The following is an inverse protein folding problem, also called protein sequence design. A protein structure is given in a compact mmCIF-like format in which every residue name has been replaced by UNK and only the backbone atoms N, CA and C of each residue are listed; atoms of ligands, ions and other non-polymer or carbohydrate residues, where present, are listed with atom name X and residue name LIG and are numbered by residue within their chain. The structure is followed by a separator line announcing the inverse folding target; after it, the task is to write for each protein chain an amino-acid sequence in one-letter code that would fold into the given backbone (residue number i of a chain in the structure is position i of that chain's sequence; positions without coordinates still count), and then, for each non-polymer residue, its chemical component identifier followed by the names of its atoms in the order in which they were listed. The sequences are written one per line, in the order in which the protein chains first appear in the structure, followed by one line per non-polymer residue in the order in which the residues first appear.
data_IF_609176255396
#
_entry.id   IF_609176255396
#
_cell.length_a   1.000
_cell.length_b   1.000
_cell.length_c   1.000
_cell.angle_alpha   90.00
_cell.angle_beta   90.00
_cell.angle_gamma   90.00
#
_symmetry.space_group_name_H-M   'P 1'
#
loop_
_entity.id
_entity.type
_entity.pdbx_description
1 polymer ?
#
# COMPACT_ATOMS: atom_id res chain seq x y z
N UNK A 1 12.33 17.19 22.75
CA UNK A 1 13.61 16.95 22.73
C UNK A 1 14.93 17.80 22.76
N UNK A 2 16.24 17.17 22.69
CA UNK A 2 17.58 17.98 22.30
C UNK A 2 18.54 17.79 23.45
N UNK A 3 19.22 17.49 23.09
CA UNK A 3 20.74 17.71 23.98
C UNK A 3 21.41 18.81 24.36
N UNK A 4 21.12 19.39 25.42
CA UNK A 4 21.63 20.70 26.12
C UNK A 4 23.51 20.82 25.44
N UNK A 5 22.98 21.88 24.35
CA UNK A 5 24.69 22.20 24.02
C UNK A 5 25.91 23.55 24.68
N UNK A 6 24.81 23.74 25.49
CA UNK A 6 25.48 25.37 25.76
C UNK A 6 26.36 25.16 27.00
N UNK A 7 27.10 24.14 27.82
CA UNK A 7 27.90 23.95 28.61
C UNK A 7 29.40 23.91 27.44
N UNK A 8 30.61 24.29 27.91
CA UNK A 8 31.67 24.58 27.24
C UNK A 8 32.42 23.11 26.93
N UNK A 9 32.27 22.12 27.85
CA UNK A 9 32.83 21.01 27.87
C UNK A 9 31.67 20.25 26.75
N UNK A 10 30.42 20.33 26.58
CA UNK A 10 29.54 19.61 25.45
C UNK A 10 29.99 20.38 24.25
N UNK A 11 30.04 21.75 23.72
CA UNK A 11 30.46 22.16 22.86
C UNK A 11 31.77 21.71 22.14
N UNK A 12 32.78 21.63 22.97
CA UNK A 12 34.06 21.11 22.60
C UNK A 12 33.81 19.18 22.41
N UNK A 13 33.01 18.64 23.20
CA UNK A 13 32.64 17.26 22.50
C UNK A 13 32.03 16.95 21.70
N UNK A 14 31.34 18.23 21.04
CA UNK A 14 30.34 17.98 19.66
C UNK A 14 30.67 18.28 18.61
N UNK A 15 31.94 19.65 18.87
CA UNK A 15 33.03 19.93 18.03
C UNK A 15 33.94 18.93 17.20
N UNK A 16 34.10 18.13 18.52
CA UNK A 16 35.25 17.27 17.80
C UNK A 16 34.45 16.10 17.08
N UNK A 17 32.97 15.81 17.98
CA UNK A 17 32.17 14.81 17.15
C UNK A 17 31.28 14.95 15.58
N UNK A 18 31.46 16.15 15.28
CA UNK A 18 31.21 16.87 14.20
C UNK A 18 32.56 17.10 13.06
N UNK A 19 33.58 17.10 14.22
CA UNK A 19 34.88 17.83 13.39
C UNK A 19 34.66 19.43 12.44
N UNK A 20 33.83 20.04 13.62
CA UNK A 20 33.49 21.29 13.63
C UNK A 20 34.10 22.09 14.66
N UNK A 21 35.12 23.31 14.63
CA UNK A 21 35.40 23.99 15.75
C UNK A 21 34.56 25.09 15.53
N UNK A 22 33.72 25.70 14.28
CA UNK A 22 32.77 26.92 14.81
C UNK A 22 31.80 26.64 15.79
N UNK A 23 31.28 25.15 16.57
CA UNK A 23 30.15 24.69 17.25
C UNK A 23 31.30 25.60 18.79
N UNK A 24 32.70 25.39 18.87
CA UNK A 24 32.85 26.34 20.14
C UNK A 24 33.33 27.89 20.45
N UNK A 25 33.57 28.41 18.42
CA UNK A 25 33.76 29.68 18.78
C UNK A 25 32.48 30.79 18.52
N UNK A 26 31.31 30.25 18.03
CA UNK A 26 29.59 30.43 17.96
C UNK A 26 29.39 31.01 19.09
N UNK A 27 29.14 32.36 18.88
CA UNK A 27 28.10 33.04 19.79
C UNK A 27 26.60 32.82 19.79
N UNK A 28 26.15 32.41 18.49
CA UNK A 28 24.66 31.70 18.63
C UNK A 28 24.61 30.64 19.57
N UNK A 29 25.14 29.98 19.90
CA UNK A 29 25.07 28.62 21.19
C UNK A 29 24.89 28.97 22.09
N UNK A 30 24.11 29.19 23.16
CA UNK A 30 23.68 29.64 24.49
C UNK A 30 23.40 28.71 24.97
N UNK A 31 23.07 28.85 26.64
CA UNK A 31 23.20 27.99 27.51
C UNK A 31 21.74 26.93 27.50
N UNK A 32 20.62 27.61 26.80
CA UNK A 32 19.26 27.71 25.98
C UNK A 32 19.35 26.36 24.53
N UNK A 33 20.49 26.75 24.44
CA UNK A 33 20.84 25.89 22.88
C UNK A 33 20.83 24.19 23.37
N UNK A 34 20.10 23.07 22.47
CA UNK A 34 19.79 22.32 22.20
C UNK A 34 20.04 21.63 20.97
N UNK A 35 20.79 20.99 20.83
CA UNK A 35 21.71 20.26 19.50
C UNK A 35 20.28 19.39 19.13
N UNK A 36 19.63 19.36 18.22
CA UNK A 36 18.59 18.08 17.53
C UNK A 36 19.88 16.81 16.58
N UNK A 37 20.13 15.54 17.46
CA UNK A 37 20.73 14.58 16.40
C UNK A 37 19.56 13.46 16.14
N UNK A 38 19.91 12.87 15.40
CA UNK A 38 19.08 11.48 15.03
C UNK A 38 17.33 12.21 14.74
N UNK A 39 17.71 13.31 14.16
CA UNK A 39 16.38 13.42 13.22
C UNK A 39 15.20 12.03 12.53
N UNK A 40 16.13 11.62 11.66
CA UNK A 40 15.45 10.16 11.00
C UNK A 40 14.89 9.39 12.13
N UNK A 41 13.68 8.67 12.25
CA UNK A 41 13.21 7.84 13.14
C UNK A 41 13.90 6.97 13.05
N UNK A 42 13.39 5.95 11.63
CA UNK A 42 14.58 4.80 11.26
C UNK A 42 16.05 4.63 11.96
N UNK A 43 17.19 5.66 11.69
CA UNK A 43 18.56 6.06 12.60
C UNK A 43 18.14 6.06 13.68
N UNK A 44 17.37 6.88 14.25
CA UNK A 44 17.33 7.00 15.75
C UNK A 44 16.79 5.36 16.33
N UNK A 45 15.85 4.73 15.96
CA UNK A 45 15.60 3.49 16.32
C UNK A 45 16.99 2.55 16.02
N UNK A 46 17.48 2.55 15.03
CA UNK A 46 18.69 1.66 15.34
C UNK A 46 19.51 1.98 16.60
N UNK A 47 19.82 3.71 16.97
CA UNK A 47 20.87 3.98 17.75
C UNK A 47 20.24 3.40 18.96
N UNK A 48 19.05 3.08 19.00
CA UNK A 48 18.10 3.19 20.41
C UNK A 48 18.23 1.95 21.07
N UNK A 49 17.65 0.72 20.33
CA UNK A 49 17.38 -0.77 20.29
C UNK A 49 18.31 -1.30 18.81
N UNK A 50 19.75 -1.52 18.50
CA UNK A 50 19.97 -1.94 17.26
C UNK A 50 20.06 -3.18 17.24
N UNK A 51 19.31 -4.11 18.01
CA UNK A 51 19.08 -6.18 18.04
C UNK A 51 17.70 -6.18 17.44
N UNK A 52 16.98 -4.74 17.47
CA UNK A 52 15.72 -4.98 16.23
C UNK A 52 16.37 -4.52 14.66
N UNK A 53 15.14 -5.40 14.18
CA UNK A 53 15.16 -5.17 12.72
C UNK A 53 14.31 -4.02 12.32
N UNK A 54 13.85 -2.61 11.70
CA UNK A 54 13.09 -1.61 11.23
C UNK A 54 12.57 -2.02 10.42
N UNK A 55 11.40 -1.46 10.15
CA UNK A 55 10.51 -1.62 8.74
C UNK A 55 11.17 0.13 8.44
N UNK A 56 11.31 -0.14 6.87
CA UNK A 56 12.11 1.41 6.21
C UNK A 56 11.28 2.54 6.27
N UNK A 57 9.74 1.99 5.89
CA UNK A 57 8.86 3.07 6.03
C UNK A 57 7.80 3.46 6.90
N UNK A 58 8.44 3.92 8.05
CA UNK A 58 7.56 4.46 9.20
C UNK A 58 6.03 5.54 8.86
N UNK A 59 5.18 5.42 9.28
CA UNK A 59 4.12 5.89 9.18
C UNK A 59 3.59 6.91 9.96
N UNK A 60 2.58 7.87 9.79
CA UNK A 60 2.07 9.29 10.97
C UNK A 60 0.45 8.48 10.97
N UNK A 61 0.00 8.68 12.25
CA UNK A 61 -1.61 8.73 12.19
C UNK A 61 -1.36 10.01 13.14
N UNK A 62 -2.83 10.02 13.24
CA UNK A 62 -3.35 11.28 13.87
C UNK A 62 -4.27 10.69 15.16
N UNK A 63 -3.92 11.21 15.79
CA UNK A 63 -4.53 10.61 17.69
C UNK A 63 -6.17 11.19 18.13
N UNK A 64 -6.84 10.62 18.20
CA UNK A 64 -8.56 11.35 18.59
C UNK A 64 -8.25 12.71 18.95
N UNK A 65 -7.11 12.78 19.73
CA UNK A 65 -6.75 14.08 20.44
C UNK A 65 -5.70 15.31 19.80
N UNK A 66 -5.51 14.45 18.13
CA UNK A 66 -5.21 15.61 17.67
C UNK A 66 -3.21 15.78 17.51
N UNK A 67 -2.99 14.64 18.02
CA UNK A 67 -1.54 14.57 18.24
C UNK A 67 -1.05 13.41 16.94
N UNK A 68 0.16 14.20 16.39
CA UNK A 68 0.80 13.31 15.19
C UNK A 68 1.82 12.55 16.09
N UNK A 69 1.59 10.93 16.13
CA UNK A 69 2.02 9.60 16.01
C UNK A 69 2.92 9.51 14.93
N UNK A 70 4.08 9.11 14.91
CA UNK A 70 5.15 8.25 14.09
C UNK A 70 4.86 6.35 14.65
N UNK A 71 4.69 5.64 13.59
CA UNK A 71 4.52 4.28 13.84
C UNK A 71 5.74 3.58 13.06
N UNK A 72 6.22 2.75 13.87
CA UNK A 72 7.52 2.08 12.73
C UNK A 72 7.19 0.72 13.42
N UNK A 73 7.51 -0.58 12.40
CA UNK A 73 7.18 -1.79 12.66
C UNK A 73 9.18 -1.92 12.96
N UNK A 74 8.89 -3.06 14.01
CA UNK A 74 9.92 -3.53 14.46
C UNK A 74 10.28 -4.92 14.55
N UNK A 75 11.38 -6.15 14.29
CA UNK A 75 11.45 -6.94 14.41
C UNK A 75 12.63 -7.70 14.95
N UNK A 76 12.49 -8.77 15.71
CA UNK A 76 13.00 -9.91 15.97
C UNK A 76 13.48 -10.79 14.55
N UNK A 77 14.92 -11.31 14.14
CA UNK A 77 15.45 -11.90 13.26
C UNK A 77 16.46 -12.60 14.15
N UNK A 78 16.60 -13.84 13.33
CA UNK A 78 17.46 -14.82 13.44
C UNK A 78 18.43 -15.48 12.29
N UNK A 79 19.50 -15.89 12.58
CA UNK A 79 19.65 -16.05 11.19
C UNK A 79 19.94 -17.94 11.45
N UNK A 80 20.26 -18.54 12.79
CA UNK A 80 20.65 -19.75 13.30
C UNK A 80 19.38 -20.07 14.19
N UNK A 81 18.09 -19.85 13.95
CA UNK A 81 16.87 -20.43 14.64
C UNK A 81 16.42 -21.64 14.17
N UNK A 82 16.61 -23.00 14.98
CA UNK A 82 16.28 -24.52 14.28
C UNK A 82 15.11 -24.87 13.65
N UNK A 83 15.51 -25.72 12.94
CA UNK A 83 14.55 -26.20 11.96
C UNK A 83 13.51 -25.24 11.06
N UNK A 84 14.37 -24.42 10.63
CA UNK A 84 13.70 -23.43 9.62
C UNK A 84 14.53 -22.72 8.54
N UNK A 85 13.92 -22.81 7.36
CA UNK A 85 14.43 -22.75 5.95
C UNK A 85 15.00 -21.23 6.26
N UNK A 86 15.71 -21.22 5.96
CA UNK A 86 16.76 -19.70 5.31
C UNK A 86 16.82 -18.94 4.13
N UNK A 87 15.67 -17.90 4.88
CA UNK A 87 15.34 -16.42 3.41
C UNK A 87 16.72 -15.72 3.23
N UNK A 88 17.03 -15.25 2.22
CA UNK A 88 17.78 -14.56 1.74
C UNK A 88 17.60 -13.16 2.25
N UNK A 89 18.67 -12.41 2.94
CA UNK A 89 18.25 -11.01 3.38
C UNK A 89 18.28 -10.97 4.88
N UNK A 90 17.18 -11.98 5.37
CA UNK A 90 16.48 -11.87 6.53
C UNK A 90 16.56 -13.52 7.75
N UNK A 91 17.48 -13.94 7.16
CA UNK A 91 17.69 -15.05 7.85
C UNK A 91 16.85 -16.04 8.09
N UNK A 92 16.45 -16.84 8.95
CA UNK A 92 15.82 -18.16 8.93
C UNK A 92 14.22 -17.72 10.41
N UNK A 93 14.49 -16.41 10.70
CA UNK A 93 13.30 -16.28 11.77
C UNK A 93 13.16 -14.86 11.59
N UNK A 94 12.00 -14.34 11.38
CA UNK A 94 11.40 -13.03 11.47
C UNK A 94 9.92 -13.56 12.32
N UNK A 95 9.92 -12.39 12.86
CA UNK A 95 8.87 -11.67 13.73
C UNK A 95 8.38 -10.01 13.82
N UNK A 96 7.36 -9.66 13.85
CA UNK A 96 6.68 -8.48 13.93
C UNK A 96 6.54 -8.21 15.45
N UNK A 97 7.10 -8.35 16.34
CA UNK A 97 7.44 -8.54 17.92
C UNK A 97 7.04 -7.33 18.36
N UNK A 98 7.20 -6.27 17.70
CA UNK A 98 7.33 -5.11 18.25
C UNK A 98 6.65 -4.14 17.56
N UNK A 99 5.85 -2.94 18.41
CA UNK A 99 5.34 -1.47 17.34
C UNK A 99 6.03 -0.53 17.86
N UNK A 100 6.74 0.28 17.55
CA UNK A 100 7.47 1.98 18.22
C UNK A 100 6.45 2.56 17.60
N UNK A 101 6.37 3.67 18.86
CA UNK A 101 5.34 4.87 18.68
C UNK A 101 6.07 5.97 18.78
N UNK A 102 6.15 6.91 18.03
CA UNK A 102 6.84 8.15 18.56
C UNK A 102 6.27 9.40 18.34
N UNK A 103 6.33 10.22 19.26
CA UNK A 103 5.65 12.01 19.25
C UNK A 103 6.24 12.56 18.47
N UNK A 104 5.27 12.87 17.41
CA UNK A 104 5.94 13.82 16.44
C UNK A 104 6.51 15.00 17.00
N UNK A 105 6.45 15.80 18.25
CA UNK A 105 6.39 16.68 18.76
C UNK A 105 7.90 16.30 19.76
N UNK A 106 7.61 15.98 20.84
CA UNK A 106 8.91 15.19 21.51
C UNK A 106 9.76 14.64 20.80
N UNK A 107 9.55 13.23 20.39
CA UNK A 107 10.30 12.53 19.77
C UNK A 107 10.50 11.27 20.38
N UNK A 108 9.97 11.03 21.34
CA UNK A 108 10.44 9.76 22.68
C UNK A 108 9.73 8.23 22.17
N UNK A 109 10.85 7.57 21.22
CA UNK A 109 10.17 6.27 20.82
C UNK A 109 9.47 5.43 21.80
N UNK A 110 8.67 4.60 22.35
CA UNK A 110 8.27 3.66 23.00
C UNK A 110 7.91 2.39 22.43
N UNK A 111 8.46 1.61 22.84
CA UNK A 111 8.75 0.41 22.28
C UNK A 111 7.43 -0.79 23.01
N UNK A 112 6.35 -1.26 21.90
CA UNK A 112 5.17 -1.87 22.75
C UNK A 112 5.72 -3.20 21.83
N UNK A 113 5.85 -4.29 22.74
CA UNK A 113 5.60 -5.67 22.41
C UNK A 113 4.24 -6.48 21.80
N UNK A 114 3.87 -6.73 20.89
CA UNK A 114 2.54 -7.20 20.32
C UNK A 114 2.39 -8.81 20.38
N UNK A 115 3.77 -9.32 20.18
CA UNK A 115 4.49 -10.35 20.32
C UNK A 115 4.30 -11.42 21.13
N UNK A 116 3.91 -11.31 21.90
CA UNK A 116 4.91 -11.94 23.96
C UNK A 116 4.93 -13.34 23.57
N UNK A 117 4.46 -13.90 22.60
CA UNK A 117 4.66 -15.24 22.17
C UNK A 117 6.16 -15.62 21.55
N UNK A 118 6.74 -14.29 21.19
CA UNK A 118 7.99 -14.76 20.29
C UNK A 118 9.26 -14.48 21.75
N UNK A 119 10.05 -16.23 21.28
CA UNK A 119 11.34 -16.58 22.39
C UNK A 119 11.87 -14.96 22.81
N UNK A 120 12.07 -14.07 21.37
CA UNK A 120 13.20 -13.38 21.19
C UNK A 120 13.27 -11.96 22.04
N UNK A 121 11.68 -11.81 22.12
CA UNK A 121 11.16 -10.59 22.39
C UNK A 121 11.26 -10.93 23.95
N UNK A 122 10.68 -12.26 24.46
CA UNK A 122 11.08 -12.56 25.54
C UNK A 122 12.69 -12.22 26.25
N UNK A 123 13.26 -12.86 25.22
CA UNK A 123 14.68 -12.79 26.06
C UNK A 123 15.46 -11.55 26.06
N UNK A 124 14.94 -10.49 25.04
CA UNK A 124 15.51 -8.77 24.86
C UNK A 124 14.66 -8.36 26.17
N UNK A 125 13.15 -8.48 26.65
CA UNK A 125 12.56 -7.72 27.63
C UNK A 125 13.28 -8.39 29.11
N UNK A 126 13.64 -9.73 29.12
CA UNK A 126 14.62 -9.74 29.97
C UNK A 126 16.09 -9.07 30.68
N UNK A 127 16.86 -8.54 29.34
CA UNK A 127 18.04 -7.62 29.29
C UNK A 127 17.91 -6.47 29.39
N UNK A 128 16.31 -5.50 29.06
CA UNK A 128 16.00 -3.78 29.22
C UNK A 128 14.51 -4.01 29.81
N UNK A 129 14.86 -4.21 30.97
CA UNK A 129 13.04 -4.32 31.11
C UNK A 129 12.25 -3.28 31.10
N UNK A 130 12.80 -1.73 31.06
CA UNK A 130 12.69 -0.53 31.27
C UNK A 130 12.08 0.17 29.87
N UNK A 131 12.75 -0.57 28.74
CA UNK A 131 12.74 -0.36 26.96
C UNK A 131 10.95 -0.70 26.64
N UNK A 132 10.57 -1.57 26.80
CA UNK A 132 9.41 -1.99 26.48
C UNK A 132 8.33 -2.17 27.35
N UNK A 133 7.30 -2.16 26.64
CA UNK A 133 5.92 -2.11 27.49
C UNK A 133 5.14 -2.87 26.70
N UNK A 134 4.22 -3.18 27.53
CA UNK A 134 2.95 -4.06 26.92
C UNK A 134 2.16 -3.03 25.42
N UNK A 135 1.81 -4.07 24.77
CA UNK A 135 0.77 -3.63 24.08
C UNK A 135 -0.37 -3.15 24.52
N UNK A 136 -0.70 -3.40 25.31
CA UNK A 136 -2.13 -3.41 26.18
C UNK A 136 -2.17 -1.73 26.44
N UNK A 137 -1.23 -0.90 26.64
CA UNK A 137 -1.07 0.10 27.71
C UNK A 137 -0.60 1.52 26.27
N UNK A 138 -1.13 0.47 24.99
CA UNK A 138 -0.85 1.62 23.98
C UNK A 138 -2.07 2.29 24.16
N UNK A 139 -2.42 3.75 23.41
CA UNK A 139 -3.41 4.21 23.60
C UNK A 139 -4.14 3.81 21.95
N UNK A 140 -5.74 3.53 22.39
CA UNK A 140 -6.74 2.99 21.70
C UNK A 140 -6.86 3.62 20.29
N UNK A 141 -6.75 4.77 20.44
CA UNK A 141 -6.51 5.55 18.81
C UNK A 141 -5.55 5.25 18.58
N UNK A 142 -4.40 5.29 18.94
CA UNK A 142 -2.92 4.90 17.98
C UNK A 142 -3.13 3.25 17.39
N UNK A 143 -3.87 2.15 18.15
CA UNK A 143 -4.40 0.72 17.64
C UNK A 143 -5.09 0.54 16.94
N UNK A 144 -6.07 1.77 16.48
CA UNK A 144 -7.21 1.91 15.41
C UNK A 144 -6.65 2.03 14.21
N UNK A 145 -4.64 2.87 14.30
CA UNK A 145 -4.19 2.94 13.03
C UNK A 145 -3.29 2.12 13.25
N UNK A 146 -3.33 0.91 13.78
CA UNK A 146 -1.91 0.26 13.39
C UNK A 146 -2.17 -0.91 12.24
N UNK A 147 -1.10 -0.61 10.84
CA UNK A 147 -1.09 -1.57 9.80
C UNK A 147 -0.23 -2.55 9.83
N UNK A 148 -0.65 -3.68 8.71
CA UNK A 148 0.01 -4.91 8.89
C UNK A 148 1.43 -4.23 8.12
N UNK A 149 2.44 -5.14 8.61
CA UNK A 149 3.41 -4.53 7.34
C UNK A 149 4.03 -4.97 6.26
N UNK A 150 4.44 -4.12 5.55
CA UNK A 150 4.39 -5.18 3.98
C UNK A 150 5.09 -5.73 4.07
N UNK A 151 6.84 -5.36 4.83
CA UNK A 151 7.83 -6.34 4.20
C UNK A 151 7.58 -7.37 4.95
N UNK A 152 6.67 -7.59 6.18
CA UNK A 152 6.32 -9.39 6.56
C UNK A 152 5.38 -9.76 5.63
N UNK A 153 4.31 -9.52 4.89
CA UNK A 153 3.75 -9.86 3.88
C UNK A 153 4.32 -10.43 2.88
N UNK A 154 5.13 -9.28 2.24
CA UNK A 154 5.74 -9.55 1.27
C UNK A 154 6.93 -11.29 1.44
N UNK A 155 7.28 -11.12 2.53
CA UNK A 155 8.60 -12.51 2.92
C UNK A 155 7.60 -13.63 3.26
N UNK A 156 6.50 -13.55 3.80
CA UNK A 156 5.01 -14.61 4.12
C UNK A 156 4.80 -14.79 3.01
N UNK A 157 4.03 -13.97 1.48
CA UNK A 157 3.60 -14.38 0.45
C UNK A 157 4.60 -15.17 -0.87
N UNK A 158 5.51 -14.47 -0.56
CA UNK A 158 7.23 -15.18 -1.13
C UNK A 158 7.52 -16.44 -0.35
N UNK A 159 7.27 -17.01 0.79
CA UNK A 159 7.02 -18.45 1.25
C UNK A 159 6.27 -18.72 0.72
N UNK A 160 4.67 -18.69 0.93
CA UNK A 160 3.19 -18.99 0.51
C UNK A 160 3.64 -19.57 -0.81
N UNK A 161 4.01 -18.71 -1.74
CA UNK A 161 4.24 -18.76 -3.42
C UNK A 161 4.83 -19.73 -3.65
N UNK A 162 5.98 -20.71 -2.85
CA UNK A 162 6.46 -22.02 -3.02
C UNK A 162 5.85 -22.88 -2.36
N UNK A 163 5.53 -22.92 -1.44
CA UNK A 163 5.06 -24.03 0.10
C UNK A 163 3.68 -23.94 0.14
N UNK A 164 2.63 -23.62 -0.16
CA UNK A 164 1.27 -23.46 -0.11
C UNK A 164 0.93 -25.32 -1.04
N UNK A 165 1.55 -25.60 -1.76
CA UNK A 165 1.33 -26.91 -2.52
C UNK A 165 1.83 -28.10 -1.33
N UNK A 166 0.74 -29.36 -1.20
CA UNK A 166 0.57 -30.10 -0.61
C UNK A 166 0.96 -31.43 -0.99
N UNK A 167 0.70 -31.18 -2.68
CA UNK A 167 1.56 -32.84 -3.14
C UNK A 167 3.01 -32.56 -3.41
N UNK A 168 3.55 -33.90 -3.15
CA UNK A 168 4.71 -33.57 -3.41
C UNK A 168 5.71 -33.83 -4.88
N UNK A 169 4.70 -34.44 -5.92
CA UNK A 169 4.81 -34.63 -6.65
C UNK A 169 4.76 -32.93 -7.77
N UNK A 170 3.81 -32.59 -7.31
CA UNK A 170 3.47 -30.87 -7.79
C UNK A 170 4.76 -29.90 -7.44
N UNK A 171 4.89 -30.10 -6.38
CA UNK A 171 5.85 -29.69 -5.91
C UNK A 171 7.34 -29.56 -6.25
N UNK A 172 7.32 -31.19 -6.39
CA UNK A 172 8.61 -31.20 -7.28
C UNK A 172 8.67 -30.95 -8.46
N UNK A 173 8.09 -31.08 -9.48
CA UNK A 173 8.04 -30.23 -10.85
C UNK A 173 7.50 -28.49 -11.25
N UNK A 174 7.68 -28.27 -9.88
CA UNK A 174 6.98 -26.74 -9.87
C UNK A 174 5.81 -26.38 -10.74
N UNK A 175 4.86 -27.35 -10.38
CA UNK A 175 3.78 -27.00 -11.53
C UNK A 175 2.91 -25.77 -11.43
N UNK A 176 2.30 -25.92 -10.24
CA UNK A 176 1.57 -24.53 -9.55
C UNK A 176 2.31 -23.82 -8.47
N UNK A 177 3.80 -23.24 -8.88
CA UNK A 177 4.80 -22.06 -8.29
C UNK A 177 4.06 -20.96 -8.51
N UNK A 178 3.80 -20.18 -7.61
CA UNK A 178 3.06 -19.24 -7.90
C UNK A 178 4.36 -17.82 -7.82
N UNK A 179 4.04 -16.59 -8.40
CA UNK A 179 5.45 -15.92 -7.99
C UNK A 179 4.33 -14.22 -8.09
N UNK A 180 4.67 -13.39 -7.59
CA UNK A 180 4.41 -12.12 -6.99
C UNK A 180 4.73 -11.08 -8.67
N UNK A 181 3.38 -10.87 -9.21
CA UNK A 181 3.76 -10.62 -10.58
C UNK A 181 4.17 -8.64 -10.59
N UNK A 182 5.53 -9.01 -12.07
CA UNK A 182 6.16 -7.76 -12.06
C UNK A 182 5.26 -6.57 -12.93
N UNK A 183 5.03 -5.39 -12.23
CA UNK A 183 4.69 -4.25 -12.71
C UNK A 183 5.81 -3.41 -13.53
N UNK A 184 4.90 -2.30 -14.64
CA UNK A 184 5.54 -1.30 -15.08
C UNK A 184 5.13 -0.15 -13.91
N UNK A 185 6.26 0.34 -13.38
CA UNK A 185 6.40 1.91 -12.56
C UNK A 185 7.73 2.86 -12.73
N UNK A 186 7.54 3.83 -12.94
CA UNK A 186 8.16 4.79 -12.99
C UNK A 186 8.40 4.30 -14.74
N UNK A 187 9.76 4.37 -15.26
CA UNK A 187 10.58 4.06 -16.25
C UNK A 187 11.36 2.10 -16.12
N UNK A 188 10.33 2.06 -15.35
CA UNK A 188 11.06 0.50 -15.30
C UNK A 188 9.96 -0.63 -14.51
N UNK A 189 10.76 -2.18 -15.20
CA UNK A 189 9.94 -3.14 -14.12
C UNK A 189 10.46 -3.63 -12.45
N UNK A 190 9.50 -3.59 -11.98
CA UNK A 190 9.26 -3.83 -10.84
C UNK A 190 8.04 -5.19 -9.99
N UNK A 191 8.35 -5.72 -9.35
CA UNK A 191 7.58 -6.96 -8.92
C UNK A 191 6.92 -5.92 -7.96
N UNK A 192 5.42 -6.36 -8.40
CA UNK A 192 4.27 -5.58 -7.05
C UNK A 192 4.37 -5.46 -5.89
N UNK A 193 4.11 -4.24 -5.34
CA UNK A 193 4.49 -3.99 -3.77
C UNK A 193 3.03 -4.31 -3.73
N UNK A 194 3.05 -4.85 -1.76
CA UNK A 194 1.92 -4.99 -1.25
C UNK A 194 1.04 -3.40 -1.13
N UNK A 195 0.02 -3.15 -1.32
CA UNK A 195 -0.97 -2.21 -1.28
C UNK A 195 -2.14 -2.10 -0.15
N UNK A 196 -1.91 -1.41 -0.01
CA UNK A 196 -3.55 -0.82 1.46
C UNK A 196 -4.96 -0.24 0.97
N UNK A 197 -5.87 -1.07 1.53
CA UNK A 197 -7.65 -0.81 0.45
C UNK A 197 -8.16 -1.13 1.68
N UNK A 198 -9.51 -0.06 1.89
CA UNK A 198 -10.66 -0.54 2.40
C UNK A 198 -11.63 -1.47 1.14
N UNK A 199 -11.64 -2.62 1.91
CA UNK A 199 -13.33 -3.18 0.79
C UNK A 199 -13.94 -4.13 1.88
N UNK A 200 -15.02 -4.53 1.58
CA UNK A 200 -15.67 -5.82 1.91
C UNK A 200 -15.23 -6.77 0.98
N UNK A 201 -14.09 -8.07 2.26
CA UNK A 201 -13.96 -9.14 1.82
C UNK A 201 -15.04 -10.10 1.22
N UNK A 202 -14.69 -10.93 0.21
CA UNK A 202 -16.05 -12.36 -0.39
C UNK A 202 -16.52 -12.96 0.67
N UNK A 203 -18.00 -12.48 0.91
CA UNK A 203 -18.43 -13.62 2.20
C UNK A 203 -18.67 -12.60 3.65
N UNK A 204 -17.69 -11.40 3.65
CA UNK A 204 -18.27 -11.22 4.66
C UNK A 204 -19.13 -9.51 4.75
N UNK A 205 -19.59 -8.90 6.01
CA UNK A 205 -20.65 -7.90 5.31
C UNK A 205 -20.04 -6.30 6.20
N UNK A 206 -18.54 -6.56 6.10
CA UNK A 206 -18.11 -5.48 6.69
C UNK A 206 -16.94 -5.13 5.74
N UNK A 207 -16.83 -3.43 5.88
CA UNK A 207 -15.46 -3.30 4.88
C UNK A 207 -14.33 -3.25 6.05
N UNK A 208 -13.04 -3.77 5.82
CA UNK A 208 -12.20 -3.79 6.73
C UNK A 208 -10.93 -2.73 5.63
N UNK A 209 -9.95 -2.74 6.71
CA UNK A 209 -8.52 -1.98 6.25
C UNK A 209 -8.01 -3.26 5.74
N UNK A 210 -6.98 -3.65 5.01
CA UNK A 210 -6.82 -4.91 4.04
C UNK A 210 -5.31 -4.11 3.33
N UNK A 211 -3.94 -5.09 3.86
CA UNK A 211 -2.93 -5.02 3.14
C UNK A 211 -3.32 -6.32 2.05
N UNK A 212 -3.09 -5.87 0.66
CA UNK A 212 -3.04 -7.15 -0.52
C UNK A 212 -1.52 -7.39 -1.17
N UNK A 213 -1.42 -8.25 -1.88
CA UNK A 213 -0.76 -8.23 -2.69
C UNK A 213 -1.09 -9.58 -3.73
N UNK A 214 -1.36 -9.80 -5.20
CA UNK A 214 -1.64 -10.34 -5.76
C UNK A 214 -0.81 -11.41 -6.43
N UNK A 215 -0.97 -12.69 -6.95
CA UNK A 215 -0.29 -13.94 -7.32
C UNK A 215 -0.44 -14.33 -9.14
N UNK A 216 0.75 -14.80 -9.69
CA UNK A 216 0.23 -15.05 -10.44
C UNK A 216 1.09 -16.57 -11.03
N UNK A 217 1.21 -17.24 -11.60
CA UNK A 217 2.18 -18.70 -12.47
C UNK A 217 3.55 -17.98 -12.55
N UNK A 218 4.55 -18.72 -11.46
CA UNK A 218 5.86 -18.41 -11.44
C UNK A 218 6.69 -18.93 -12.97
N UNK A 219 5.57 -19.82 -13.83
CA UNK A 219 5.98 -20.15 -15.52
C UNK A 219 5.96 -18.96 -16.04
N UNK A 220 4.84 -18.17 -15.73
CA UNK A 220 3.95 -17.32 -16.59
C UNK A 220 3.71 -16.28 -15.76
N UNK A 221 4.72 -15.31 -15.34
CA UNK A 221 4.03 -14.20 -14.05
C UNK A 221 3.72 -13.03 -14.90
N UNK A 222 4.04 -12.98 -16.51
CA UNK A 222 3.32 -11.70 -17.23
C UNK A 222 1.85 -12.31 -17.27
N UNK A 223 1.27 -13.44 -17.02
CA UNK A 223 0.12 -13.74 -17.81
C UNK A 223 -0.63 -13.46 -16.40
N UNK A 224 -1.69 -14.14 -16.05
CA UNK A 224 -3.16 -14.19 -15.61
C UNK A 224 -2.93 -14.20 -13.77
N UNK A 225 -3.56 -13.81 -12.90
CA UNK A 225 -3.31 -13.70 -11.55
C UNK A 225 -4.25 -14.87 -11.43
N UNK A 226 -3.74 -15.80 -10.07
CA UNK A 226 -4.04 -17.29 -9.71
C UNK A 226 -4.73 -16.88 -8.36
N UNK A 227 -4.40 -15.91 -7.61
CA UNK A 227 -4.63 -15.69 -6.46
C UNK A 227 -4.67 -14.59 -5.94
N UNK A 228 -4.99 -13.61 -5.10
CA UNK A 228 -4.40 -12.87 -4.02
C UNK A 228 -4.17 -13.49 -2.77
N UNK A 229 -3.22 -12.70 -2.05
CA UNK A 229 -3.73 -12.67 -0.39
C UNK A 229 -3.63 -11.41 0.54
N UNK A 230 -4.65 -10.93 1.42
CA UNK A 230 -4.77 -10.22 2.02
C UNK A 230 -4.75 -10.74 3.51
N UNK A 231 -4.01 -9.53 4.29
CA UNK A 231 -3.48 -9.37 5.68
C UNK A 231 -4.54 -8.16 6.38
N UNK A 232 -5.47 -8.48 7.35
CA UNK A 232 -6.48 -7.76 8.26
C UNK A 232 -5.61 -6.69 8.96
N UNK A 233 -5.45 -5.70 9.19
CA UNK A 233 -5.64 -4.64 9.57
C UNK A 233 -6.24 -4.03 11.07
N UNK A 234 -7.36 -4.51 10.75
CA UNK A 234 -8.70 -4.20 12.02
C UNK A 234 -8.45 -4.84 13.53
N UNK A 235 -8.40 -4.30 14.11
CA UNK A 235 -7.83 -4.69 15.41
C UNK A 235 -8.49 -6.20 16.04
N UNK A 236 -9.79 -6.51 15.66
CA UNK A 236 -10.38 -7.73 16.07
C UNK A 236 -9.94 -8.72 15.53
N UNK A 237 -8.94 -8.85 14.38
CA UNK A 237 -9.04 -9.90 12.82
C UNK A 237 -7.51 -9.33 12.81
N UNK A 238 -6.58 -8.60 13.49
CA UNK A 238 -5.07 -7.90 13.11
C UNK A 238 -4.34 -9.02 12.62
N UNK A 239 -3.64 -9.13 11.26
CA UNK A 239 -2.53 -10.20 11.22
C UNK A 239 -3.38 -11.67 10.88
N UNK A 240 -4.32 -11.53 11.01
CA UNK A 240 -4.63 -12.41 10.08
C UNK A 240 -4.63 -12.44 8.29
N UNK A 241 -3.89 -13.64 8.03
CA UNK A 241 -3.92 -14.03 6.12
C UNK A 241 -4.87 -14.02 6.12
N UNK A 242 -4.93 -13.94 4.82
CA UNK A 242 -6.30 -14.77 3.78
C UNK A 242 -6.03 -14.83 2.34
N UNK A 243 -5.87 -16.11 2.56
CA UNK A 243 -5.76 -16.34 0.23
C UNK A 243 -6.96 -16.95 -0.01
N UNK A 244 -7.11 -15.98 -1.31
CA UNK A 244 -8.43 -16.07 -2.15
C UNK A 244 -7.84 -16.25 -3.71
N UNK A 245 -8.31 -17.71 -4.03
CA UNK A 245 -7.89 -18.50 -5.48
C UNK A 245 -8.82 -18.15 -6.17
N UNK A 246 -8.33 -17.64 -7.47
CA UNK A 246 -9.39 -17.33 -8.88
C UNK A 246 -9.84 -18.57 -9.14
N UNK A 247 -10.74 -18.63 -10.15
CA UNK A 247 -10.94 -19.77 -10.82
C UNK A 247 -10.43 -20.21 -11.98
N UNK A 248 -10.04 -21.28 -12.21
CA UNK A 248 -9.09 -22.27 -13.51
C UNK A 248 -9.69 -21.60 -14.53
N UNK A 249 -10.74 -21.95 -14.86
CA UNK A 249 -11.86 -21.55 -15.87
C UNK A 249 -12.05 -20.54 -16.35
N UNK A 250 -11.47 -19.13 -15.33
CA UNK A 250 -11.87 -17.78 -15.24
C UNK A 250 -10.25 -16.98 -15.91
N UNK A 251 -10.22 -16.44 -17.12
CA UNK A 251 -9.31 -15.54 -17.60
C UNK A 251 -9.36 -14.28 -16.35
N UNK A 252 -8.08 -14.10 -15.81
CA UNK A 252 -8.02 -13.04 -14.70
C UNK A 252 -6.62 -12.21 -15.18
N UNK A 253 -6.71 -10.75 -15.46
CA UNK A 253 -5.59 -10.06 -16.09
C UNK A 253 -4.61 -10.02 -15.00
N UNK A 254 -2.99 -10.30 -15.09
CA UNK A 254 -2.20 -9.55 -14.14
C UNK A 254 -2.26 -8.33 -14.39
N UNK A 255 -1.23 -7.75 -13.45
CA UNK A 255 -1.25 -6.00 -13.28
C UNK A 255 -0.11 -6.11 -14.16
N UNK A 256 0.60 -7.12 -15.47
CA UNK A 256 1.47 -6.45 -16.33
C UNK A 256 0.79 -6.58 -17.51
N UNK A 257 -0.52 -7.40 -17.49
CA UNK A 257 -1.38 -7.13 -19.10
C UNK A 257 -2.31 -6.05 -18.55
N UNK A 258 -2.84 -5.70 -17.83
CA UNK A 258 -3.36 -4.32 -17.58
C UNK A 258 -2.32 -3.30 -18.20
N UNK A 259 -1.17 -3.13 -18.01
CA UNK A 259 0.03 -2.17 -18.07
C UNK A 259 0.29 -2.06 -19.61
N UNK A 260 0.37 -3.39 -19.78
CA UNK A 260 0.49 -3.93 -21.47
C UNK A 260 -0.70 -3.46 -22.43
N UNK A 261 -1.88 -3.67 -21.83
CA UNK A 261 -3.04 -3.03 -23.14
C UNK A 261 -3.29 -1.77 -22.21
N UNK A 262 -2.75 -0.62 -21.35
CA UNK A 262 -2.62 0.76 -21.15
C UNK A 262 -1.47 0.91 -22.36
N UNK A 263 -0.15 0.32 -23.20
CA UNK A 263 0.50 0.88 -23.90
C UNK A 263 -0.13 0.49 -25.08
N UNK A 264 -0.74 -0.41 -25.10
CA UNK A 264 -1.43 -0.58 -26.73
C UNK A 264 -2.73 0.60 -27.09
N UNK A 265 -3.03 1.34 -26.04
CA UNK A 265 -3.98 2.13 -26.14
C UNK A 265 -3.41 3.33 -27.39
N UNK A 266 -3.75 3.75 -28.55
CA UNK A 266 -3.48 4.69 -29.41
C UNK A 266 -3.45 6.08 -29.20
N UNK A 267 -4.37 5.93 -27.88
CA UNK A 267 -4.24 7.29 -27.65
C UNK A 267 -3.74 7.58 -26.16
N UNK A 268 -3.47 6.84 -25.45
CA UNK A 268 -2.45 7.00 -24.30
C UNK A 268 -0.79 6.84 -24.68
N UNK A 269 -0.72 5.91 -25.68
CA UNK A 269 0.50 6.01 -26.37
C UNK A 269 0.67 6.79 -26.77
N UNK A 270 0.15 7.66 -27.47
CA UNK A 270 0.49 9.03 -28.34
C UNK A 270 1.26 9.91 -27.36
N UNK A 271 -0.19 9.77 -26.18
CA UNK A 271 0.04 11.00 -25.70
C UNK A 271 1.20 10.98 -24.30
N UNK A 272 1.64 9.37 -24.18
CA UNK A 272 2.79 9.26 -23.21
C UNK A 272 4.18 9.73 -23.81
N UNK A 273 3.89 9.14 -24.98
CA UNK A 273 5.11 9.58 -26.26
C UNK A 273 5.54 11.22 -26.35
N UNK A 274 4.05 11.89 -26.21
CA UNK A 274 4.31 13.65 -26.53
C UNK A 274 4.88 13.87 -24.80
N UNK A 275 4.66 13.41 -23.68
CA UNK A 275 4.67 13.83 -22.39
C UNK A 275 6.05 13.64 -21.62
N UNK A 276 7.20 12.69 -22.41
CA UNK A 276 7.97 12.41 -22.77
C UNK A 276 9.09 12.15 -23.98
N UNK A 277 8.65 13.81 -24.10
CA UNK A 277 9.57 14.27 -25.05
C UNK A 277 10.42 15.76 -23.96
N UNK A 278 11.44 16.11 -24.48
CA UNK A 278 12.40 17.58 -24.07
C UNK A 278 11.48 17.89 -22.86
N UNK A 279 12.22 17.43 -21.57
CA UNK A 279 12.17 18.02 -20.08
C UNK A 279 11.25 17.90 -19.30
N UNK A 280 10.39 16.54 -19.89
CA UNK A 280 9.58 16.07 -19.08
C UNK A 280 9.50 14.55 -19.01
N UNK A 281 9.24 14.03 -18.15
CA UNK A 281 9.04 12.27 -17.45
C UNK A 281 7.15 11.85 -17.10
N UNK A 282 7.23 10.98 -18.03
CA UNK A 282 5.75 10.26 -17.35
C UNK A 282 6.45 9.48 -16.37
N UNK A 283 5.39 9.13 -14.96
CA UNK A 283 5.23 8.44 -14.12
C UNK A 283 4.71 7.34 -14.08
N UNK A 284 4.67 6.34 -14.38
CA UNK A 284 3.80 5.38 -13.59
C UNK A 284 3.59 4.79 -12.68
N UNK A 285 2.45 5.31 -11.74
CA UNK A 285 2.04 4.69 -10.40
C UNK A 285 1.55 3.33 -10.21
N UNK A 286 1.73 2.98 -8.93
CA UNK A 286 1.29 1.52 -8.56
C UNK A 286 0.46 0.87 -9.53
N UNK A 287 0.12 -0.35 -10.12
CA UNK A 287 -1.41 -0.71 -10.48
C UNK A 287 -2.13 -1.39 -9.21
N UNK A 288 -3.14 -1.11 -9.18
CA UNK A 288 -4.16 -1.91 -7.80
C UNK A 288 -4.87 -2.66 -8.71
N UNK A 289 -5.21 -3.80 -8.06
CA UNK A 289 -5.67 -5.30 -8.89
C UNK A 289 -7.29 -5.11 -7.79
N UNK A 290 -8.14 -4.44 -8.12
CA UNK A 290 -9.80 -4.13 -7.00
C UNK A 290 -10.55 -5.18 -6.71
N UNK A 291 -10.90 -5.89 -6.24
CA UNK A 291 -11.65 -6.73 -6.27
C UNK A 291 -13.32 -6.03 -5.74
N UNK A 292 -14.27 -6.23 -7.11
CA UNK A 292 -15.30 -5.52 -7.37
C UNK A 292 -16.71 -6.45 -7.63
N UNK A 293 -17.39 -6.66 -7.00
CA UNK A 293 -18.49 -7.43 -7.14
C UNK A 293 -18.51 -9.09 -7.89
N UNK A 294 -17.32 -9.64 -7.49
CA UNK A 294 -16.71 -10.81 -8.06
C UNK A 294 -16.18 -11.00 -9.76
N UNK A 295 -15.67 -10.01 -10.02
CA UNK A 295 -14.64 -9.46 -11.13
C UNK A 295 -13.28 -8.34 -10.13
N UNK A 296 -12.80 -7.81 -11.34
CA UNK A 296 -11.36 -7.27 -11.11
C UNK A 296 -11.97 -5.68 -11.81
N UNK A 297 -11.45 -4.59 -10.87
CA UNK A 297 -10.84 -3.25 -11.30
C UNK A 297 -9.58 -2.85 -11.55
N UNK A 298 -9.20 -2.74 -12.53
CA UNK A 298 -7.98 -1.95 -12.38
C UNK A 298 -7.39 -0.73 -12.11
N UNK A 299 -7.01 0.07 -11.52
CA UNK A 299 -6.44 1.26 -11.57
C UNK A 299 -5.24 1.66 -11.39
N UNK A 300 -4.26 2.53 -11.97
CA UNK A 300 -3.04 3.05 -12.20
C UNK A 300 -3.14 4.56 -12.67
N UNK A 301 -2.53 5.30 -11.14
CA UNK A 301 -2.39 6.77 -11.63
C UNK A 301 -0.81 7.11 -12.32
N UNK A 302 -1.48 8.13 -13.01
CA UNK A 302 -0.29 8.57 -14.23
C UNK A 302 0.61 10.03 -14.02
N UNK A 303 1.30 9.98 -13.28
CA UNK A 303 2.31 11.40 -13.31
C UNK A 303 3.26 12.23 -14.11
N UNK A 304 3.21 13.42 -14.26
CA UNK A 304 4.15 13.87 -14.97
C UNK A 304 4.93 14.96 -14.48
N UNK A 305 6.59 14.66 -14.53
CA UNK A 305 6.97 15.25 -13.55
C UNK A 305 8.61 16.17 -14.86
N UNK A 306 8.71 17.40 -14.21
CA UNK A 306 9.37 18.44 -14.71
C UNK A 306 11.13 17.51 -14.81
N UNK A 307 11.86 17.74 -15.69
CA UNK A 307 13.26 17.07 -15.64
C UNK A 307 13.84 18.48 -14.83
N UNK A 308 13.34 19.51 -14.75
CA UNK A 308 13.94 21.05 -13.27
C UNK A 308 13.73 20.75 -12.48
N UNK A 309 12.21 20.26 -11.92
CA UNK A 309 11.15 20.11 -10.70
C UNK A 309 11.38 19.03 -9.78
N UNK A 310 11.28 18.43 -9.24
CA UNK A 310 11.66 17.75 -7.86
C UNK A 310 9.98 17.02 -7.61
N UNK A 311 9.25 17.58 -8.33
CA UNK A 311 7.76 16.89 -7.46
C UNK A 311 6.68 16.52 -9.06
N UNK A 312 6.12 15.60 -8.76
CA UNK A 312 5.39 15.10 -9.84
C UNK A 312 4.19 15.70 -9.33
N UNK A 313 3.29 15.85 -10.57
CA UNK A 313 2.23 15.89 -10.67
C UNK A 313 0.97 15.13 -11.34
N UNK A 314 -0.39 14.80 -10.93
CA UNK A 314 -1.09 13.45 -11.38
C UNK A 314 -1.97 14.18 -12.51
N UNK A 315 -1.69 13.38 -13.66
CA UNK A 315 -2.40 13.99 -14.58
C UNK A 315 -3.40 13.24 -15.18
N UNK A 316 -3.54 11.68 -14.64
CA UNK A 316 -4.33 11.19 -15.55
C UNK A 316 -4.29 9.96 -14.47
N UNK A 317 -5.66 9.56 -14.43
CA UNK A 317 -6.40 7.66 -13.63
C UNK A 317 -6.67 7.65 -15.05
N UNK A 318 -5.94 5.69 -15.19
CA UNK A 318 -6.41 5.04 -15.74
C UNK A 318 -7.61 3.75 -15.15
N UNK A 319 -8.42 3.39 -15.85
CA UNK A 319 -9.13 2.04 -15.20
C UNK A 319 -9.30 1.36 -16.46
N UNK A 320 -9.87 -0.10 -15.60
CA UNK A 320 -10.08 -1.20 -16.55
C UNK A 320 -10.92 -1.92 -15.59
N UNK A 321 -12.22 -2.19 -16.69
CA UNK A 321 -12.75 -3.65 -16.18
C UNK A 321 -13.16 -4.06 -17.37
N UNK A 322 -12.79 -5.61 -17.45
CA UNK A 322 -13.50 -6.42 -18.21
C UNK A 322 -12.51 -5.98 -19.59
N UNK A 323 -12.52 -6.04 -20.60
CA UNK A 323 -11.99 -5.42 -21.67
C UNK A 323 -12.22 -4.01 -21.62
N UNK A 324 -12.77 -3.23 -21.10
CA UNK A 324 -13.67 -1.89 -21.05
C UNK A 324 -12.08 -0.97 -20.58
N UNK A 325 -11.12 0.10 -21.13
CA UNK A 325 -10.07 0.55 -20.26
C UNK A 325 -10.66 2.14 -20.66
N UNK A 326 -10.30 3.20 -19.56
CA UNK A 326 -10.75 4.25 -19.65
C UNK A 326 -9.65 5.04 -19.40
N UNK A 327 -9.69 6.08 -19.24
CA UNK A 327 -8.85 7.36 -18.71
C UNK A 327 -9.67 8.77 -18.78
N UNK A 328 -8.77 9.43 -17.27
CA UNK A 328 -9.55 10.71 -17.40
C UNK A 328 -8.51 11.51 -15.82
N UNK A 329 -8.70 12.95 -15.93
CA UNK A 329 -7.67 13.24 -14.92
C UNK A 329 -8.27 13.33 -13.86
N UNK A 330 -9.05 13.00 -13.29
CA UNK A 330 -9.37 12.37 -12.10
C UNK A 330 -10.28 10.71 -11.61
N UNK A 331 -9.90 10.40 -10.78
CA UNK A 331 -11.22 8.86 -10.79
C UNK A 331 -12.42 8.94 -10.61
N UNK A 332 -13.33 9.91 -10.20
CA UNK A 332 -14.01 10.27 -10.41
C UNK A 332 -14.76 10.27 -11.82
N UNK A 333 -13.69 10.98 -12.46
CA UNK A 333 -14.15 11.00 -14.05
C UNK A 333 -14.01 9.58 -14.81
N UNK A 334 -12.87 9.17 -14.85
CA UNK A 334 -12.85 7.93 -14.82
C UNK A 334 -13.98 6.58 -14.46
N UNK A 335 -14.46 7.26 -13.69
CA UNK A 335 -15.40 5.93 -13.02
C UNK A 335 -16.79 6.67 -13.71
N UNK A 336 -17.06 7.81 -14.10
CA UNK A 336 -18.35 8.23 -14.65
C UNK A 336 -18.10 7.54 -16.07
N UNK A 337 -17.13 7.52 -17.09
CA UNK A 337 -16.38 7.11 -18.15
C UNK A 337 -16.38 5.93 -18.53
N UNK A 338 -16.05 5.36 -16.84
CA UNK A 338 -16.17 3.48 -17.27
C UNK A 338 -17.62 3.21 -16.74
N UNK A 339 -18.59 3.79 -16.08
CA UNK A 339 -19.85 3.03 -16.11
C UNK A 339 -21.01 4.16 -16.86
N UNK A 340 -20.78 4.94 -17.48
CA UNK A 340 -21.61 5.61 -18.59
C UNK A 340 -22.64 4.85 -19.21
N UNK A 341 -23.28 5.56 -20.05
CA UNK A 341 -24.31 4.79 -21.12
C UNK A 341 -23.50 4.54 -22.31
N UNK A 342 -22.29 5.34 -22.44
CA UNK A 342 -20.99 5.22 -23.24
C UNK A 342 -20.68 4.17 -22.78
N UNK A 343 -20.62 3.59 -21.91
CA UNK A 343 -19.93 2.52 -21.47
C UNK A 343 -19.00 1.23 -22.36
N UNK A 344 -19.12 1.60 -23.76
CA UNK A 344 -18.27 1.42 -24.43
C UNK A 344 -16.98 2.07 -24.45
N UNK A 345 -16.11 2.01 -23.23
CA UNK A 345 -14.95 2.13 -23.05
C UNK A 345 -14.09 1.60 -24.35
N UNK A 346 -13.39 1.99 -24.97
CA UNK A 346 -12.58 1.53 -26.59
C UNK A 346 -12.78 -0.19 -26.27
N UNK A 347 -13.14 -0.95 -26.42
CA UNK A 347 -13.06 -1.90 -27.07
C UNK A 347 -11.62 -1.84 -27.42
N UNK A 348 -10.62 -2.77 -26.67
CA UNK A 348 -9.35 -2.71 -28.32
C UNK A 348 -10.00 -4.27 -28.77
N UNK A 349 -8.61 -4.20 -29.82
CA UNK A 349 -8.40 -5.78 -30.39
C UNK A 349 -7.76 -6.51 -29.41
N UNK A 350 -8.46 -7.78 -29.24
CA UNK A 350 -7.71 -9.09 -28.58
C UNK A 350 -6.04 -9.14 -29.38
N UNK A 351 -5.19 -9.17 -28.30
CA UNK A 351 -3.80 -9.25 -28.53
C UNK A 351 -4.31 -10.81 -28.61
N UNK A 352 -3.89 -11.11 -29.74
CA UNK A 352 -3.86 -12.87 -30.71
C UNK A 352 -2.80 -13.52 -30.23
N UNK A 353 -2.18 -13.89 -28.45
CA UNK A 353 -1.60 -14.95 -28.74
C UNK A 353 -1.58 -15.62 -29.45
N UNK A 354 -0.67 -16.48 -30.27
CA UNK A 354 -0.68 -17.27 -31.69
C UNK A 354 -0.90 -18.33 -31.07
N UNK A 355 -1.65 -19.73 -31.38
CA UNK A 355 -1.50 -21.22 -30.68
C UNK A 355 -2.13 -21.46 -30.05
N UNK A 356 -3.97 -21.79 -30.51
CA UNK A 356 -4.36 -22.99 -30.21
C UNK A 356 -5.75 -23.06 -31.12
N UNK A 357 -5.67 -23.53 -32.25
CA UNK A 357 -6.89 -23.85 -33.04
C UNK A 357 -7.67 -25.14 -32.16
N UNK A 358 -8.86 -25.04 -32.22
CA UNK A 358 -9.76 -26.17 -32.26
C UNK A 358 -11.10 -25.56 -31.81
N UNK A 359 -12.07 -26.39 -32.26
CA UNK A 359 -13.41 -25.63 -32.54
C UNK A 359 -14.03 -26.24 -31.59
N UNK A 360 -14.80 -25.32 -30.60
CA UNK A 360 -16.28 -26.18 -29.17
C UNK A 360 -17.13 -25.47 -29.92
N UNK A 361 -18.52 -25.89 -30.34
CA UNK A 361 -20.07 -25.73 -30.49
C UNK A 361 -20.26 -24.87 -29.49
N UNK A 362 -21.47 -24.31 -29.92
CA UNK A 362 -22.54 -23.59 -28.30
C UNK A 362 -23.06 -24.22 -27.47
N UNK A 363 -22.73 -24.07 -26.53
CA UNK A 363 -23.46 -24.56 -25.55
C UNK A 363 -24.70 -23.37 -24.52
N UNK A 364 -25.56 -23.61 -24.33
CA UNK A 364 -26.42 -22.08 -23.86
C UNK A 364 -25.82 -21.60 -22.60
N UNK A 365 -25.69 -20.18 -22.47
CA UNK A 365 -25.67 -19.69 -21.82
C UNK A 365 -26.51 -19.64 -20.18
N UNK A 366 -26.39 -19.73 -19.22
CA UNK A 366 -26.67 -19.40 -17.83
C UNK A 366 -26.69 -18.21 -17.45
N UNK A 367 -27.80 -17.36 -17.42
CA UNK A 367 -27.68 -15.83 -17.20
C UNK A 367 -26.97 -15.26 -16.32
N UNK A 368 -25.98 -14.77 -17.13
CA UNK A 368 -25.01 -13.89 -16.14
C UNK A 368 -26.38 -12.53 -15.52
N UNK A 369 -25.85 -12.44 -14.16
CA UNK A 369 -27.11 -11.60 -13.80
C UNK A 369 -26.40 -10.20 -14.25
N UNK A 370 -27.42 -9.73 -15.09
CA UNK A 370 -27.26 -8.18 -16.01
C UNK A 370 -27.49 -7.36 -14.73
N UNK A 371 -26.35 -6.08 -13.90
CA UNK A 371 -26.79 -5.26 -13.30
C UNK A 371 -27.60 -4.18 -13.83
N UNK A 372 -28.36 -4.11 -13.25
CA UNK A 372 -29.71 -3.72 -13.89
C UNK A 372 -29.57 -2.68 -14.57
N UNK A 373 -29.91 -1.74 -15.46
CA UNK A 373 -29.42 -0.26 -15.91
C UNK A 373 -29.72 0.84 -14.75
N UNK A 374 -30.72 0.38 -14.04
CA UNK A 374 -31.14 1.19 -12.93
C UNK A 374 -30.28 1.66 -11.93
N UNK A 375 -29.04 0.53 -11.47
CA UNK A 375 -28.29 0.21 -10.33
C UNK A 375 -27.11 1.30 -10.51
N UNK A 376 -26.73 1.12 -12.44
CA UNK A 376 -25.71 1.73 -12.75
C UNK A 376 -26.38 3.35 -13.03
N UNK A 377 -27.33 3.78 -12.87
CA UNK A 377 -28.26 5.07 -13.13
C UNK A 377 -27.73 5.88 -11.95
N UNK A 378 -27.80 5.00 -10.83
CA UNK A 378 -27.84 5.36 -9.65
C UNK A 378 -26.35 6.16 -8.69
N UNK A 379 -26.15 5.11 -9.28
CA UNK A 379 -24.12 4.98 -9.31
C UNK A 379 -23.96 6.44 -9.81
N UNK A 380 -24.14 5.96 -10.60
CA UNK A 380 -23.56 7.73 -11.60
C UNK A 380 -24.40 9.16 -10.98
N UNK A 381 -25.15 8.77 -10.15
CA UNK A 381 -26.18 10.19 -9.62
C UNK A 381 -24.96 10.14 -8.41
N UNK A 382 -25.16 9.08 -7.58
CA UNK A 382 -23.72 9.60 -6.10
C UNK A 382 -22.82 9.69 -7.01
N UNK A 383 -22.01 9.28 -7.59
CA UNK A 383 -20.45 9.68 -7.91
C UNK A 383 -20.37 11.15 -8.50
N UNK A 384 -21.46 11.16 -8.98
CA UNK A 384 -21.47 13.16 -9.96
C UNK A 384 -22.27 14.05 -8.49
N UNK A 385 -22.46 13.14 -7.68
CA UNK A 385 -22.61 14.15 -6.12
C UNK A 385 -21.55 14.19 -5.43
N UNK A 386 -21.10 13.42 -5.19
CA UNK A 386 -19.59 13.02 -4.98
C UNK A 386 -18.18 13.68 -4.99
N UNK A 387 -18.51 14.24 -6.46
CA UNK A 387 -17.38 14.85 -7.30
C UNK A 387 -17.85 16.29 -6.97
N UNK A 388 -18.55 17.11 -6.80
CA UNK A 388 -19.12 17.97 -6.51
C UNK A 388 -18.55 18.23 -5.26
N UNK A 389 -19.01 17.56 -4.01
CA UNK A 389 -18.65 17.31 -3.16
C UNK A 389 -17.21 17.81 -2.66
N UNK A 390 -16.24 17.24 -3.54
CA UNK A 390 -14.79 16.88 -3.61
C UNK A 390 -14.20 18.37 -3.95
N UNK A 391 -15.18 18.83 -4.94
CA UNK A 391 -14.43 20.38 -5.57
C UNK A 391 -14.69 21.37 -4.40
N UNK A 392 -15.75 21.30 -3.38
CA UNK A 392 -16.03 22.05 -2.77
C UNK A 392 -15.32 21.89 -1.26
N UNK A 393 -14.96 20.66 -0.99
CA UNK A 393 -13.86 20.33 -0.38
C UNK A 393 -12.31 21.21 -0.51
N UNK A 394 -11.78 21.16 -1.89
CA UNK A 394 -11.09 21.60 -2.68
C UNK A 394 -10.76 23.12 -1.97
N UNK A 395 -12.07 23.93 -2.41
CA UNK A 395 -12.19 25.22 -2.46
C UNK A 395 -11.59 25.52 -0.72
N UNK A 396 -12.38 24.87 0.29
CA UNK A 396 -12.37 25.40 1.51
C UNK A 396 -10.85 25.17 1.68
N UNK A 397 -10.59 23.76 1.20
CA UNK A 397 -8.82 23.49 1.49
C UNK A 397 -8.11 24.51 1.29
N UNK A 398 -8.67 25.40 0.22
CA UNK A 398 -7.13 26.31 -0.59
C UNK A 398 -7.73 27.39 0.13
N UNK A 399 -8.59 27.89 0.63
CA UNK A 399 -9.08 28.78 1.50
C UNK A 399 -8.59 28.89 2.91
N UNK A 400 -7.91 27.80 3.38
CA UNK A 400 -7.70 27.19 4.77
C UNK A 400 -8.68 27.14 5.73
N UNK A 401 -9.80 26.86 5.51
CA UNK A 401 -11.45 26.60 6.45
C UNK A 401 -11.39 25.11 6.70
N UNK A 402 -10.50 24.80 7.26
CA UNK A 402 -10.65 22.88 7.72
C UNK A 402 -11.82 22.92 8.41
N UNK A 403 -12.40 23.31 8.66
CA UNK A 403 -13.61 23.28 9.59
C UNK A 403 -14.87 22.74 8.28
N UNK A 404 -15.17 24.06 7.61
CA UNK A 404 -15.68 23.31 6.30
C UNK A 404 -15.25 22.58 5.24
N UNK A 405 -13.83 22.33 5.33
CA UNK A 405 -13.47 21.39 4.27
C UNK A 405 -13.83 19.72 5.26
N UNK A 406 -14.00 19.54 6.37
CA UNK A 406 -14.29 18.38 7.26
C UNK A 406 -15.85 18.17 7.29
N UNK A 407 -16.52 19.23 7.03
CA UNK A 407 -17.89 18.90 6.98
C UNK A 407 -18.22 18.36 5.80
N UNK A 408 -18.15 19.09 4.48
CA UNK A 408 -17.80 18.36 3.63
C UNK A 408 -17.11 16.89 3.41
N UNK A 409 -15.93 16.81 3.74
CA UNK A 409 -15.62 15.58 3.50
C UNK A 409 -16.84 14.13 4.41
N UNK A 410 -17.08 14.94 5.33
CA UNK A 410 -17.94 14.09 6.34
C UNK A 410 -19.83 13.61 5.46
N UNK A 411 -20.08 14.95 4.68
CA UNK A 411 -21.02 14.73 4.00
C UNK A 411 -20.91 13.75 2.92
N UNK A 412 -19.36 13.57 1.98
CA UNK A 412 -19.28 13.08 0.82
C UNK A 412 -19.34 11.77 1.37
N UNK A 413 -18.45 11.28 2.59
CA UNK A 413 -18.66 9.94 2.83
C UNK A 413 -19.95 9.40 3.44
N UNK A 414 -20.82 10.08 4.39
CA UNK A 414 -22.25 9.79 4.40
C UNK A 414 -22.87 9.54 2.94
N UNK A 415 -22.49 10.16 1.50
CA UNK A 415 -23.43 10.13 0.69
C UNK A 415 -22.93 9.16 0.08
N UNK A 416 -21.73 8.44 -0.15
CA UNK A 416 -20.84 6.87 -0.07
C UNK A 416 -21.52 5.65 0.37
N UNK A 417 -21.56 6.08 1.85
CA UNK A 417 -22.01 4.94 2.35
C UNK A 417 -23.69 4.56 2.18
N UNK A 418 -24.56 5.63 2.30
CA UNK A 418 -25.73 5.56 1.79
C UNK A 418 -25.91 5.15 0.48
N UNK A 419 -25.11 4.82 -0.50
CA UNK A 419 -25.30 4.93 -1.90
C UNK A 419 -24.89 3.19 -1.75
N UNK A 420 -23.56 2.86 -1.32
CA UNK A 420 -23.12 1.19 -1.09
C UNK A 420 -24.50 0.65 -0.67
N UNK A 421 -25.06 0.78 0.69
CA UNK A 421 -26.37 0.41 1.03
C UNK A 421 -27.18 -0.35 0.49
N UNK A 422 -27.89 1.19 -0.77
CA UNK A 422 -28.47 1.30 -1.53
C UNK A 422 -28.35 -0.19 -2.78
N UNK A 423 -26.81 -0.21 -3.14
CA UNK A 423 -26.29 -0.74 -4.13
C UNK A 423 -26.69 -2.67 -3.42
N UNK A 424 -26.01 -3.22 -2.46
CA UNK A 424 -26.33 -3.82 -1.67
C UNK A 424 -27.76 -4.53 -1.69
N UNK A 425 -28.84 -4.53 -1.66
CA UNK A 425 -30.46 -4.40 -1.62
C UNK A 425 -30.53 -4.44 -3.27
#
# INVERSE_FOLDING_TARGET
GGIPIGSFWRKLAFAIRFQDYQILLTEYITTQTKLLMNRDLPERLQVLAPFLLYEPDPYIAVTDDGLLKWICDAYTISNTYPYSVRTPWFGNYLRNSVKVVMDAYDGIPEFYVVDDSDPMIQCYQKIFPTLFRNAEQMDTSVKRHLRYPQMLLRIQAGIYAKYHQKNPQTFYQGEDEWAIPPEKYASGNREVEAYYQVMELPGEQKEEFLLMLPFVLAKFEEKNMVAWMAARCDPERYGELIVYRFPKDKLVYGPFQFESRVDNDPGLSEQFTLWSQEGSRVIRGNTLAIPVAGTLLYASPIYLQSSDGPMPELRLVILMHGDTLVHAPTLDEALVKLLGPDGGGRKKPAVTDPEAEQPAQPTEAAPTAAVSGDAVARIRQVLGQAIELDKQAEAHLREGDLGKYRDVQRKQAELLDRAWKEIEQ
#
